data_IF_459072822864
#
_entry.id   IF_459072822864
#
_cell.length_a   1.000
_cell.length_b   1.000
_cell.length_c   1.000
_cell.angle_alpha   90.00
_cell.angle_beta   90.00
_cell.angle_gamma   90.00
#
_symmetry.space_group_name_H-M   'P 1'
#
loop_
_entity.id
_entity.type
_entity.pdbx_description
1 polymer ?
#
# COMPACT_ATOMS: atom_id res chain seq x y z
N UNK A 1 -13.13 -19.50 -1.06
CA UNK A 1 -11.33 -19.35 -2.21
C UNK A 1 -11.03 -18.39 -0.79
N UNK A 2 -9.37 -19.13 -0.76
CA UNK A 2 -8.27 -18.30 -0.15
C UNK A 2 -8.25 -17.33 -0.79
N UNK A 3 -8.88 -15.77 -0.46
CA UNK A 3 -8.23 -14.22 -0.51
C UNK A 3 -6.49 -14.05 -1.03
N UNK A 4 -6.15 -13.77 -1.71
CA UNK A 4 -4.67 -13.17 -1.72
C UNK A 4 -4.39 -11.84 -0.58
N UNK A 5 -3.66 -11.57 -0.12
CA UNK A 5 -3.10 -11.01 0.91
C UNK A 5 -3.00 -9.98 0.52
N UNK A 6 -3.15 -9.61 -0.61
CA UNK A 6 -2.89 -7.78 -1.11
C UNK A 6 -3.61 -7.54 -2.46
N UNK A 7 -4.24 -6.80 -3.04
CA UNK A 7 -4.81 -6.82 -3.97
C UNK A 7 -4.62 -5.41 -4.30
N UNK A 8 -3.98 -4.31 -4.72
CA UNK A 8 -3.71 -2.61 -4.48
C UNK A 8 -5.01 -2.37 -5.74
N UNK A 9 -5.55 -1.36 -5.66
CA UNK A 9 -6.20 -0.71 -6.84
C UNK A 9 -5.29 0.02 -7.80
N UNK A 10 -5.21 0.06 -9.19
CA UNK A 10 -4.90 0.91 -9.96
C UNK A 10 -5.50 2.20 -10.47
N UNK A 11 -4.69 3.02 -10.44
CA UNK A 11 -5.31 4.19 -11.64
C UNK A 11 -5.31 4.04 -12.72
N UNK A 12 -7.03 4.79 -13.34
CA UNK A 12 -7.13 4.32 -14.99
C UNK A 12 -6.13 5.49 -15.57
N UNK A 13 -5.32 5.37 -16.07
CA UNK A 13 -4.68 6.55 -17.15
C UNK A 13 -5.68 7.10 -17.86
N UNK A 14 -5.19 8.58 -17.81
CA UNK A 14 -6.04 9.92 -18.91
C UNK A 14 -5.40 10.37 -18.86
N UNK A 15 -5.85 11.49 -20.01
CA UNK A 15 -4.82 12.80 -20.55
C UNK A 15 -4.96 13.76 -19.67
N UNK A 16 -5.63 14.07 -18.26
CA UNK A 16 -5.87 15.10 -17.83
C UNK A 16 -6.16 15.10 -16.46
N UNK A 17 -5.63 15.20 -15.47
CA UNK A 17 -6.42 15.32 -13.99
C UNK A 17 -7.83 15.28 -13.68
N UNK A 18 -8.73 14.71 -13.36
CA UNK A 18 -10.22 15.13 -13.26
C UNK A 18 -10.14 16.13 -12.17
N UNK A 19 -11.39 17.10 -12.38
CA UNK A 19 -11.57 18.29 -11.49
C UNK A 19 -12.64 18.21 -11.00
N UNK A 20 -13.24 19.50 -9.95
CA UNK A 20 -14.15 19.54 -9.22
C UNK A 20 -13.91 18.73 -7.94
N UNK A 21 -15.21 19.05 -6.97
CA UNK A 21 -15.09 18.79 -5.47
C UNK A 21 -14.89 17.52 -5.14
N UNK A 22 -15.58 16.33 -5.87
CA UNK A 22 -15.42 15.36 -5.64
C UNK A 22 -13.73 14.91 -6.19
N UNK A 23 -13.45 15.42 -6.27
CA UNK A 23 -11.35 14.90 -6.44
C UNK A 23 -10.49 15.24 -5.61
N UNK A 24 -10.14 14.54 -4.71
CA UNK A 24 -8.55 14.62 -4.04
C UNK A 24 -7.82 14.59 -5.10
N UNK A 25 -6.56 15.17 -4.92
CA UNK A 25 -5.37 15.03 -5.67
C UNK A 25 -4.35 14.91 -4.88
N UNK A 26 -3.58 13.78 -5.17
CA UNK A 26 -2.52 13.03 -4.32
C UNK A 26 -1.16 13.46 -5.27
N UNK A 27 0.40 13.59 -4.93
CA UNK A 27 1.63 13.77 -5.39
C UNK A 27 1.91 12.91 -5.58
N UNK A 28 2.13 11.92 -6.89
CA UNK A 28 2.79 10.74 -7.62
C UNK A 28 4.07 10.08 -6.90
N UNK A 29 4.19 9.34 -6.22
CA UNK A 29 5.36 8.90 -5.86
C UNK A 29 6.29 8.35 -6.75
N UNK A 30 6.72 7.87 -7.23
CA UNK A 30 7.82 6.48 -7.78
C UNK A 30 8.61 5.98 -7.23
N UNK A 31 8.22 4.79 -6.81
CA UNK A 31 8.79 3.79 -6.37
C UNK A 31 7.96 2.39 -6.15
N UNK A 32 7.78 1.71 -5.13
CA UNK A 32 7.22 0.43 -5.10
C UNK A 32 5.69 0.87 -4.06
N UNK A 33 4.66 0.17 -4.89
CA UNK A 33 3.38 -0.02 -4.35
C UNK A 33 3.92 -1.14 -2.76
N UNK A 34 3.81 -0.84 -1.74
CA UNK A 34 3.47 -1.58 -0.95
C UNK A 34 2.51 -1.56 0.03
N UNK A 35 1.62 -2.60 -0.04
CA UNK A 35 0.24 -3.13 1.20
C UNK A 35 1.00 -3.60 2.45
N UNK A 36 0.83 -2.36 3.57
CA UNK A 36 0.80 -3.21 5.30
C UNK A 36 0.02 -3.90 5.29
N UNK A 37 -0.11 -4.85 6.20
CA UNK A 37 -1.09 -5.42 6.61
C UNK A 37 -0.52 -5.62 7.95
N UNK A 38 -1.42 -5.45 9.35
CA UNK A 38 -1.31 -5.63 10.42
C UNK A 38 -2.87 -6.58 10.87
N UNK A 39 -1.98 -7.67 11.20
CA UNK A 39 -3.06 -8.95 12.26
C UNK A 39 -2.71 -9.53 13.39
N UNK A 40 -3.41 -8.75 14.52
CA UNK A 40 -3.00 -9.40 16.30
C UNK A 40 -1.92 -8.26 16.25
N UNK A 41 -1.43 -7.54 16.18
CA UNK A 41 -0.26 -6.83 16.14
C UNK A 41 1.10 -7.07 15.47
N UNK A 42 1.28 -7.62 14.25
CA UNK A 42 1.79 -8.37 13.47
C UNK A 42 2.24 -7.41 12.70
N UNK A 43 2.87 -6.79 11.89
CA UNK A 43 3.05 -6.25 10.42
C UNK A 43 3.56 -7.32 9.69
N UNK A 44 3.06 -6.98 8.21
CA UNK A 44 3.61 -7.86 7.11
C UNK A 44 3.52 -6.81 6.00
N UNK A 45 4.40 -6.88 4.97
CA UNK A 45 4.95 -5.70 3.69
C UNK A 45 4.48 -6.88 2.64
N UNK A 46 3.74 -6.71 1.64
CA UNK A 46 2.84 -6.77 0.56
C UNK A 46 3.53 -6.22 -0.48
N UNK A 47 4.50 -6.35 -1.59
CA UNK A 47 4.29 -6.08 -3.11
C UNK A 47 2.80 -5.46 -3.41
N UNK A 48 3.14 -5.22 -4.54
CA UNK A 48 2.27 -4.80 -5.74
C UNK A 48 1.70 -6.47 -6.43
N UNK A 49 2.33 -7.62 -6.60
CA UNK A 49 2.44 -8.71 -7.42
C UNK A 49 2.22 -9.95 -5.63
N UNK A 50 2.16 -9.62 -4.74
CA UNK A 50 1.74 -10.07 -3.66
C UNK A 50 3.21 -10.64 -2.64
N UNK A 51 4.29 -10.63 -3.32
CA UNK A 51 5.35 -11.11 -2.64
C UNK A 51 5.60 -10.50 -1.78
N UNK A 52 6.09 -11.47 -0.20
CA UNK A 52 6.27 -10.75 1.15
C UNK A 52 7.78 -10.29 1.49
N UNK A 53 7.91 -8.76 1.47
CA UNK A 53 8.76 -8.13 1.68
C UNK A 53 9.28 -7.45 2.72
N UNK A 54 8.75 -7.89 4.05
CA UNK A 54 9.00 -7.33 5.13
C UNK A 54 10.35 -7.41 5.77
N UNK A 55 10.64 -8.57 5.61
CA UNK A 55 12.03 -7.89 5.46
C UNK A 55 13.53 -7.16 4.78
N UNK A 56 12.74 -6.83 3.67
CA UNK A 56 13.35 -5.76 2.67
C UNK A 56 13.10 -4.38 3.29
N UNK A 57 11.90 -3.44 4.26
CA UNK A 57 11.93 -2.75 4.90
C UNK A 57 11.89 -3.28 6.51
N UNK A 58 12.73 -3.30 7.23
CA UNK A 58 12.33 -3.17 8.47
C UNK A 58 12.01 -2.33 9.77
N UNK A 59 12.52 -0.79 8.76
CA UNK A 59 11.97 0.18 9.57
C UNK A 59 10.59 0.69 9.49
N UNK A 60 10.01 0.39 8.18
CA UNK A 60 8.91 0.86 7.56
C UNK A 60 8.15 -0.09 8.20
N UNK A 61 8.76 -1.75 8.55
CA UNK A 61 7.44 -2.49 9.67
C UNK A 61 7.76 -2.30 10.74
N UNK A 62 8.62 -1.66 11.35
CA UNK A 62 8.63 -1.49 12.87
C UNK A 62 7.89 -0.05 12.90
N UNK A 63 7.93 0.82 11.92
CA UNK A 63 7.08 2.17 12.47
C UNK A 63 5.64 1.93 12.06
N UNK A 64 5.29 1.08 11.64
CA UNK A 64 4.24 0.50 11.37
C UNK A 64 3.64 -0.24 12.51
N UNK A 65 4.66 -0.60 13.06
CA UNK A 65 4.13 -1.74 14.44
C UNK A 65 3.67 -0.48 15.25
N UNK A 66 4.56 -0.09 15.63
CA UNK A 66 4.46 1.50 16.70
C UNK A 66 2.97 2.33 16.45
N UNK A 67 2.06 1.95 15.05
CA UNK A 67 0.91 3.08 15.29
C UNK A 67 0.03 2.28 16.33
N UNK A 68 -0.12 1.28 16.57
CA UNK A 68 -0.53 -0.24 17.78
C UNK A 68 -1.78 0.21 17.22
N UNK A 69 -2.02 -0.84 15.64
CA UNK A 69 -3.43 -0.87 14.96
C UNK A 69 -3.78 -2.43 15.69
#
# INVERSE_FOLDING_TARGET
>A
MPHPDYVPQLATLVATPPSGDEWLHEIKYDGYRIGARVRKGRVSLYTRNGNDWTAAFPEIAGAVEKLGL
#
